data_IF_089866722731
#
_entry.id   IF_089866722731
#
_cell.length_a   1.000
_cell.length_b   1.000
_cell.length_c   1.000
_cell.angle_alpha   90.00
_cell.angle_beta   90.00
_cell.angle_gamma   90.00
#
_symmetry.space_group_name_H-M   'P 1'
#
loop_
_entity.id
_entity.type
_entity.pdbx_description
1 polymer ?
#
# COMPACT_ATOMS: atom_id res chain seq x y z
N UNK A 1 -5.46 44.41 -31.52
CA UNK A 1 -4.63 43.12 -31.62
C UNK A 1 -4.66 42.72 -30.28
N UNK A 2 -5.22 41.92 -29.91
CA UNK A 2 -4.86 41.20 -28.46
C UNK A 2 -4.02 40.28 -28.14
N UNK A 3 -2.67 40.06 -27.48
CA UNK A 3 -2.08 39.11 -26.87
C UNK A 3 -2.15 38.24 -26.48
N UNK A 4 -2.56 36.69 -27.27
CA UNK A 4 -2.76 35.57 -26.06
C UNK A 4 -1.77 35.11 -25.18
N UNK A 5 -2.05 35.15 -24.36
CA UNK A 5 -0.84 34.73 -23.50
C UNK A 5 -1.34 33.48 -22.83
N UNK A 6 -0.28 32.14 -23.94
CA UNK A 6 -0.54 30.87 -23.54
C UNK A 6 0.83 30.59 -22.83
N UNK A 7 0.27 30.97 -21.68
CA UNK A 7 0.87 30.23 -20.48
C UNK A 7 0.13 28.55 -19.92
N UNK A 8 0.46 27.47 -21.27
CA UNK A 8 0.48 26.47 -20.90
C UNK A 8 1.99 25.67 -20.71
N UNK A 9 1.84 26.10 -19.04
CA UNK A 9 2.94 25.40 -17.87
C UNK A 9 3.34 23.84 -18.96
N UNK A 10 4.32 23.82 -19.03
CA UNK A 10 4.94 22.80 -19.36
C UNK A 10 5.72 21.84 -18.23
N UNK A 11 5.09 21.56 -17.82
CA UNK A 11 5.58 20.44 -16.56
C UNK A 11 6.58 19.51 -17.09
N UNK A 12 7.95 19.71 -16.63
CA UNK A 12 9.02 19.49 -17.31
C UNK A 12 9.40 17.48 -17.22
N UNK A 13 9.11 16.74 -17.98
CA UNK A 13 9.11 15.24 -18.10
C UNK A 13 10.12 14.27 -17.15
N UNK A 14 10.84 15.47 -16.35
CA UNK A 14 11.36 14.66 -15.01
C UNK A 14 10.39 14.65 -14.38
N UNK A 15 9.52 15.10 -13.78
CA UNK A 15 8.20 15.10 -12.87
C UNK A 15 7.95 14.17 -13.04
N UNK A 16 7.05 14.10 -14.05
CA UNK A 16 6.72 12.91 -14.38
C UNK A 16 6.85 11.56 -14.21
N UNK A 17 7.85 10.85 -14.31
CA UNK A 17 7.96 10.08 -14.38
C UNK A 17 8.88 9.55 -12.62
N UNK A 18 8.77 10.34 -11.64
CA UNK A 18 8.30 10.19 -10.06
C UNK A 18 7.26 9.45 -9.91
N UNK A 19 6.07 10.21 -9.96
CA UNK A 19 4.72 9.41 -8.92
C UNK A 19 4.77 7.98 -9.97
N UNK A 20 5.22 7.91 -11.12
CA UNK A 20 4.97 6.63 -11.72
C UNK A 20 5.49 5.67 -11.03
N UNK A 21 7.04 5.83 -10.88
CA UNK A 21 7.70 4.92 -10.49
C UNK A 21 7.47 5.03 -8.59
N UNK A 22 7.12 5.99 -8.26
CA UNK A 22 6.90 5.74 -6.43
C UNK A 22 5.72 5.04 -6.82
N UNK A 23 4.83 5.12 -7.28
CA UNK A 23 3.39 4.03 -7.02
C UNK A 23 3.44 2.42 -7.67
N UNK A 24 4.61 2.49 -8.73
CA UNK A 24 4.94 0.93 -9.15
C UNK A 24 6.18 0.40 -7.83
N UNK A 25 7.13 1.07 -7.20
CA UNK A 25 7.43 0.58 -6.31
C UNK A 25 6.58 0.52 -5.32
N UNK A 26 5.11 1.60 -5.10
CA UNK A 26 4.34 0.58 -3.83
C UNK A 26 3.82 -0.67 -3.94
N UNK A 27 3.11 -0.57 -5.26
CA UNK A 27 2.88 -1.84 -5.99
C UNK A 27 3.66 -3.27 -5.33
N UNK A 28 4.87 -2.82 -6.37
CA UNK A 28 5.81 -4.37 -5.75
C UNK A 28 6.30 -4.27 -4.39
N UNK A 29 6.18 -3.12 -3.27
CA UNK A 29 6.53 -3.59 -1.94
C UNK A 29 5.04 -4.01 -1.56
N UNK A 30 3.64 -3.89 -1.58
CA UNK A 30 2.87 -4.88 -1.49
C UNK A 30 2.85 -6.14 -2.25
N UNK A 31 3.07 -6.69 -3.45
CA UNK A 31 2.71 -7.73 -3.90
C UNK A 31 4.11 -8.72 -3.11
N UNK A 32 4.57 -8.37 -2.69
CA UNK A 32 5.92 -8.72 -1.91
C UNK A 32 5.37 -9.67 -0.21
N UNK A 33 4.70 -8.68 0.00
CA UNK A 33 4.25 -8.61 1.17
C UNK A 33 3.38 -9.94 0.89
N UNK A 34 2.15 -9.52 -0.20
CA UNK A 34 1.66 -10.76 -0.23
C UNK A 34 2.03 -12.16 -0.33
N UNK A 35 3.20 -12.15 -1.42
CA UNK A 35 4.18 -13.45 -1.68
C UNK A 35 4.60 -14.31 0.17
N UNK A 36 4.90 -13.15 0.84
CA UNK A 36 5.15 -13.79 1.94
C UNK A 36 4.06 -14.18 3.14
N UNK A 37 3.13 -13.28 3.05
CA UNK A 37 1.71 -13.58 3.60
C UNK A 37 1.07 -15.17 3.48
N UNK A 38 1.58 -15.39 1.80
CA UNK A 38 1.03 -16.59 1.01
C UNK A 38 1.98 -17.86 1.53
N UNK A 39 2.81 -17.45 1.72
CA UNK A 39 3.95 -18.61 2.37
C UNK A 39 4.06 -18.98 3.67
N UNK A 40 3.36 -17.92 4.66
CA UNK A 40 3.20 -18.24 6.28
C UNK A 40 2.60 -19.61 6.63
N UNK A 41 3.16 -20.35 7.29
CA UNK A 41 3.23 -22.36 7.47
C UNK A 41 1.57 -21.91 7.74
N UNK A 42 0.98 -21.18 8.28
CA UNK A 42 -0.38 -21.40 8.79
C UNK A 42 -1.50 -21.09 7.64
N UNK A 43 -0.54 -20.32 6.70
CA UNK A 43 -1.55 -20.19 5.44
C UNK A 43 -1.86 -21.52 4.40
N UNK A 44 -3.30 -21.71 4.25
CA UNK A 44 -3.90 -22.58 3.60
C UNK A 44 -3.98 -22.81 1.91
N UNK A 45 -3.69 -23.78 1.25
CA UNK A 45 -4.01 -23.94 -0.25
C UNK A 45 -4.86 -23.00 -0.95
N UNK A 46 -6.22 -23.06 0.10
CA UNK A 46 -7.58 -22.46 -0.49
C UNK A 46 -7.59 -21.93 1.07
N UNK A 47 -7.61 -20.45 1.04
CA UNK A 47 -7.69 -19.43 2.51
C UNK A 47 -8.84 -19.48 2.80
N UNK A 48 -10.07 -19.72 1.68
CA UNK A 48 -10.98 -19.03 1.92
C UNK A 48 -12.20 -20.99 2.76
N UNK A 49 -11.39 -21.63 3.07
CA UNK A 49 -11.87 -22.74 3.45
C UNK A 49 -12.26 -22.93 5.19
N UNK A 50 -11.84 -21.25 6.00
CA UNK A 50 -12.16 -21.36 6.99
C UNK A 50 -11.05 -21.67 7.94
N UNK A 51 -9.92 -22.83 7.68
CA UNK A 51 -8.80 -23.44 8.30
C UNK A 51 -7.48 -22.24 8.78
N UNK A 52 -7.69 -21.83 7.48
CA UNK A 52 -6.68 -20.28 7.62
C UNK A 52 -6.81 -19.63 8.80
N UNK A 53 -6.22 -19.33 10.07
CA UNK A 53 -6.09 -18.51 11.07
C UNK A 53 -6.89 -16.99 10.74
N UNK A 54 -7.44 -16.46 11.33
CA UNK A 54 -8.43 -15.34 10.26
C UNK A 54 -7.75 -14.25 10.34
N UNK A 55 -6.88 -13.91 11.25
CA UNK A 55 -5.88 -12.31 11.00
C UNK A 55 -4.85 -12.71 10.03
N UNK A 56 -4.78 -13.62 9.77
CA UNK A 56 -3.94 -14.30 8.30
C UNK A 56 -4.53 -14.03 7.08
N UNK A 57 -5.56 -14.51 6.96
CA UNK A 57 -6.34 -14.60 6.43
C UNK A 57 -6.74 -12.78 5.51
N UNK A 58 -7.48 -12.20 6.84
CA UNK A 58 -7.78 -10.82 6.75
C UNK A 58 -6.95 -10.08 6.30
N UNK A 59 -5.57 -10.24 7.11
CA UNK A 59 -4.03 -9.76 6.27
C UNK A 59 -4.06 -9.36 5.10
N UNK A 60 -3.79 -11.30 4.46
CA UNK A 60 -4.15 -11.44 3.16
C UNK A 60 -4.98 -10.68 2.02
N UNK A 61 -5.87 -11.39 2.41
CA UNK A 61 -7.22 -10.16 1.71
C UNK A 61 -7.57 -8.85 1.39
N UNK A 62 -6.63 -7.80 2.87
CA UNK A 62 -6.70 -7.09 2.64
C UNK A 62 -5.42 -6.11 2.09
N UNK A 63 -4.38 -6.82 1.91
CA UNK A 63 -3.13 -6.76 0.71
C UNK A 63 -3.91 -6.47 0.10
N UNK A 64 -4.41 -7.38 -0.53
CA UNK A 64 -4.86 -8.09 -1.72
C UNK A 64 -5.71 -6.94 -2.34
N UNK A 65 -6.75 -6.78 -1.56
CA UNK A 65 -7.64 -5.71 -2.18
C UNK A 65 -6.57 -4.02 -2.20
N UNK A 66 -5.87 -3.87 -1.34
CA UNK A 66 -4.67 -2.29 -1.74
C UNK A 66 -4.58 -2.64 -2.88
N UNK A 67 -3.35 -3.89 -3.10
CA UNK A 67 -3.23 -4.10 -4.63
C UNK A 67 -3.78 -3.68 -5.38
N UNK A 68 -4.92 -4.42 -5.97
CA UNK A 68 -6.49 -3.97 -6.49
C UNK A 68 -6.57 -2.79 -6.76
N UNK A 69 -6.99 -2.16 -5.85
CA UNK A 69 -7.07 -0.68 -6.00
C UNK A 69 -6.15 0.78 -6.37
N UNK A 70 -4.89 0.06 -6.32
CA UNK A 70 -3.91 0.76 -6.33
C UNK A 70 -3.24 0.71 -7.73
N UNK A 71 -3.40 -0.77 -8.72
CA UNK A 71 -3.25 -0.82 -9.52
C UNK A 71 -4.07 -0.36 -10.57
N UNK A 72 -5.21 -0.16 -10.24
CA UNK A 72 -6.67 0.50 -11.15
C UNK A 72 -6.44 1.96 -10.46
N UNK A 73 -5.51 2.94 -9.78
CA UNK A 73 -4.89 4.21 -9.99
C UNK A 73 -3.93 4.55 -11.10
N UNK A 74 -4.89 5.58 -12.41
CA UNK A 74 -4.04 5.98 -13.20
C UNK A 74 -2.96 6.90 -13.39
N UNK A 75 -1.71 6.44 -13.81
CA UNK A 75 -0.30 7.14 -13.92
C UNK A 75 -1.16 8.65 -14.05
N UNK A 76 -1.06 9.01 -15.36
CA UNK A 76 -1.50 10.09 -15.77
C UNK A 76 -2.00 11.44 -15.00
N UNK A 77 -2.87 10.46 -13.97
CA UNK A 77 -4.15 11.34 -13.65
C UNK A 77 -2.84 11.74 -12.18
N UNK A 78 -2.68 11.06 -11.67
CA UNK A 78 -1.52 10.88 -10.50
C UNK A 78 -0.73 11.82 -10.60
N UNK A 79 -0.01 12.28 -11.82
CA UNK A 79 0.84 13.01 -12.51
C UNK A 79 0.06 14.59 -12.84
N UNK A 80 -1.15 14.51 -13.13
CA UNK A 80 -1.89 15.53 -13.22
C UNK A 80 -2.32 16.54 -11.75
N UNK A 81 -1.63 15.72 -10.97
CA UNK A 81 -2.59 16.27 -9.68
C UNK A 81 -4.23 15.98 -9.38
N UNK A 82 -4.46 15.21 -10.45
CA UNK A 82 -5.93 14.76 -9.82
C UNK A 82 -6.52 14.72 -8.26
N UNK A 83 -7.40 14.85 -7.97
CA UNK A 83 -8.00 14.99 -6.82
C UNK A 83 -8.56 13.61 -6.53
N UNK A 84 -9.10 12.52 -7.66
CA UNK A 84 -9.91 11.40 -7.00
C UNK A 84 -8.69 10.26 -7.62
N UNK A 85 -7.44 10.53 -7.81
CA UNK A 85 -6.51 9.81 -8.19
C UNK A 85 -5.70 9.96 -6.92
N UNK A 86 -5.25 11.58 -6.22
CA UNK A 86 -4.55 11.19 -5.42
C UNK A 86 -5.28 10.53 -4.29
N UNK A 87 -6.92 10.80 -3.84
CA UNK A 87 -7.60 10.61 -2.82
C UNK A 87 -7.30 8.53 -2.85
N UNK A 88 -7.64 8.36 -4.13
CA UNK A 88 -7.39 6.89 -4.22
C UNK A 88 -6.46 5.94 -3.14
N UNK A 89 -5.01 6.92 -4.23
CA UNK A 89 -3.68 6.74 -4.12
C UNK A 89 -3.59 6.98 -2.22
N UNK A 90 -4.05 7.40 -1.60
CA UNK A 90 -3.77 8.43 -0.13
C UNK A 90 -4.43 7.34 0.38
N UNK A 91 -5.89 6.85 0.13
CA UNK A 91 -6.58 5.76 0.93
C UNK A 91 -5.40 4.38 0.49
N UNK A 92 -4.87 3.98 -0.43
CA UNK A 92 -4.06 2.88 -0.46
C UNK A 92 -2.90 3.09 0.34
N UNK A 93 -2.49 4.44 0.55
CA UNK A 93 -0.98 4.20 1.73
C UNK A 93 -1.54 4.23 2.76
N UNK A 94 -2.85 4.58 3.33
CA UNK A 94 -3.22 4.61 4.64
C UNK A 94 -3.39 2.79 4.95
N UNK A 95 -4.10 2.52 4.15
CA UNK A 95 -4.42 0.73 3.89
C UNK A 95 -2.69 0.01 4.02
N UNK A 96 -1.81 0.00 3.58
CA UNK A 96 -0.87 0.08 4.23
C UNK A 96 0.13 0.06 5.54
N UNK A 97 -0.34 1.55 5.73
CA UNK A 97 0.02 1.71 7.07
C UNK A 97 -0.20 0.87 8.20
N UNK A 98 -1.63 0.39 8.11
CA UNK A 98 -3.20 0.23 8.91
C UNK A 98 -2.02 -1.34 8.87
N UNK A 99 -1.88 -1.92 7.66
CA UNK A 99 -1.32 -3.57 7.51
C UNK A 99 0.18 -3.65 8.02
N UNK A 100 0.85 -2.66 8.09
CA UNK A 100 2.41 -2.65 9.11
C UNK A 100 2.15 -3.07 10.38
N UNK A 101 0.81 -1.86 10.74
CA UNK A 101 0.65 -1.63 12.21
C UNK A 101 0.14 -3.25 12.30
N UNK A 102 -0.66 -4.09 11.95
CA UNK A 102 -1.65 -5.50 12.05
C UNK A 102 0.01 -6.25 11.79
N UNK A 103 0.77 -5.93 11.17
CA UNK A 103 2.03 -7.15 10.71
C UNK A 103 2.84 -7.09 12.43
N UNK A 104 3.28 -5.60 12.45
CA UNK A 104 4.13 -4.98 13.06
C UNK A 104 4.44 -4.95 14.79
N UNK A 105 3.15 -4.62 14.75
CA UNK A 105 2.75 -3.86 16.29
C UNK A 105 2.05 -4.84 17.18
N UNK A 106 2.51 -4.97 18.81
CA UNK A 106 1.47 -5.49 19.64
C UNK A 106 0.37 -4.24 20.40
N UNK A 107 -0.30 -3.60 19.38
CA UNK A 107 -1.09 -2.79 19.70
C UNK A 107 -2.06 -3.52 20.21
N UNK A 108 -2.96 -3.03 21.79
CA UNK A 108 -4.05 -3.77 21.59
C UNK A 108 -5.49 -3.66 20.81
N UNK A 109 -5.36 -2.61 19.51
CA UNK A 109 -6.09 -2.70 19.03
C UNK A 109 -5.56 -4.09 17.71
N UNK A 110 -4.79 -3.74 17.42
CA UNK A 110 -3.75 -4.89 16.23
C UNK A 110 -3.96 -6.75 17.07
N UNK A 111 -3.77 -6.26 18.43
CA UNK A 111 -4.38 -7.88 19.16
C UNK A 111 -6.06 -8.58 19.33
N UNK A 112 -6.42 -7.23 19.25
CA UNK A 112 -8.09 -7.65 19.36
C UNK A 112 -8.45 -8.21 17.51
N UNK A 113 -7.74 -7.09 16.75
CA UNK A 113 -7.85 -7.46 15.08
C UNK A 113 -7.49 -9.20 14.88
N UNK A 114 -6.20 -9.15 15.91
CA UNK A 114 -5.86 -10.69 15.57
C UNK A 114 -6.42 -11.88 16.19
N UNK A 115 -7.25 -11.47 17.23
CA UNK A 115 -8.05 -12.60 17.92
C UNK A 115 -7.17 -13.62 18.64
N UNK A 116 -5.79 -13.25 18.65
CA UNK A 116 -4.92 -13.92 19.19
C UNK A 116 -3.44 -13.83 18.77
N UNK A 117 -2.69 -14.80 19.50
CA UNK A 117 -0.98 -14.32 18.92
C UNK A 117 -0.27 -14.91 17.96
N UNK A 118 -0.80 -14.31 16.43
CA UNK A 118 -0.11 -14.53 15.56
C UNK A 118 1.04 -14.06 15.11
N UNK A 119 1.84 -14.73 14.91
CA UNK A 119 3.41 -14.18 14.83
C UNK A 119 3.61 -14.35 13.28
N UNK A 120 3.34 -13.29 12.49
CA UNK A 120 3.48 -13.10 10.66
C UNK A 120 5.15 -13.13 10.51
N UNK A 121 5.73 -13.60 11.34
CA UNK A 121 7.13 -13.63 11.03
C UNK A 121 8.20 -11.64 10.72
N UNK A 122 9.77 -12.19 11.35
CA UNK A 122 10.40 -11.30 11.12
C UNK A 122 10.53 -10.65 9.56
N UNK A 123 10.50 -11.38 8.28
CA UNK A 123 10.54 -11.14 7.42
C UNK A 123 9.12 -10.12 6.62
N UNK A 124 8.09 -10.89 6.95
CA UNK A 124 6.63 -10.37 6.65
C UNK A 124 6.64 -8.60 7.43
N UNK A 125 7.26 -8.40 8.43
CA UNK A 125 7.51 -7.43 9.21
C UNK A 125 8.24 -6.49 8.46
N UNK A 126 9.44 -6.85 8.04
CA UNK A 126 10.22 -6.20 7.04
C UNK A 126 9.27 -5.71 6.05
N UNK A 127 8.98 -6.20 5.32
CA UNK A 127 8.41 -6.06 4.03
C UNK A 127 6.78 -4.86 3.94
N UNK A 128 6.61 -5.34 4.94
CA UNK A 128 5.31 -4.26 5.82
C UNK A 128 5.42 -3.28 6.23
N UNK A 129 6.79 -2.98 6.70
CA UNK A 129 6.85 -1.52 6.53
C UNK A 129 7.88 -1.08 5.12
N UNK A 130 8.26 -1.75 4.63
CA UNK A 130 8.67 -1.26 3.52
C UNK A 130 8.02 -0.51 2.22
N UNK A 131 6.63 -1.81 2.18
CA UNK A 131 5.35 -1.32 1.04
C UNK A 131 4.76 0.16 1.73
N UNK A 132 4.70 0.16 2.88
CA UNK A 132 4.09 1.52 3.85
C UNK A 132 5.03 2.51 3.23
N UNK A 133 6.76 2.83 3.51
CA UNK A 133 7.10 3.64 3.17
C UNK A 133 7.38 3.80 1.76
N UNK A 134 7.19 3.29 1.00
CA UNK A 134 7.44 3.13 -0.77
C UNK A 134 6.25 4.08 -1.08
N UNK A 135 4.78 3.65 -0.40
CA UNK A 135 3.92 4.30 -0.87
C UNK A 135 3.66 6.00 0.18
N UNK A 136 4.26 5.91 1.35
CA UNK A 136 4.34 7.27 1.62
C UNK A 136 5.35 8.43 1.77
N UNK A 137 6.35 7.45 0.79
CA UNK A 137 7.52 8.70 0.57
C UNK A 137 8.05 9.24 2.02
N UNK A 138 9.28 10.26 2.23
CA UNK A 138 9.71 10.53 3.26
C UNK A 138 9.01 11.58 3.86
N UNK A 139 8.13 11.89 3.99
CA UNK A 139 6.55 12.35 4.07
C UNK A 139 5.87 12.25 5.26
N UNK A 140 5.88 10.83 5.18
CA UNK A 140 5.03 9.84 6.44
C UNK A 140 5.84 9.87 7.48
N UNK A 141 7.14 10.14 7.72
CA UNK A 141 7.67 10.23 9.20
C UNK A 141 7.52 11.18 9.91
N UNK A 142 6.42 12.37 9.76
CA UNK A 142 6.40 13.51 10.21
C UNK A 142 5.36 13.60 11.41
N UNK A 143 4.04 12.75 11.13
CA UNK A 143 3.48 12.61 11.91
C UNK A 143 3.09 11.58 12.65
N UNK A 144 4.20 10.92 13.95
CA UNK A 144 3.15 10.37 15.03
C UNK A 144 4.39 11.06 16.11
#
# INVERSE_FOLDING_TARGET
MEVSNKAGSNMPAMIRNVKAAQRDAFLKGLHELLRLLRQHAQMRDNPHDGRTPRPLFFTWEFIQRTCGNLSQVPVDKLEANDRDALEKYSDCVGRAIMAEIVITEKTPMAAIMRGGELDFGYVARKAAKAAAVAGGGEEGKRHV
#
